data_IF_564824383878
#
_entry.id   IF_564824383878
#
_cell.length_a   1.000
_cell.length_b   1.000
_cell.length_c   1.000
_cell.angle_alpha   90.00
_cell.angle_beta   90.00
_cell.angle_gamma   90.00
#
_symmetry.space_group_name_H-M   'P 1'
#
loop_
_entity.id
_entity.type
_entity.pdbx_description
1 polymer ?
#
# COMPACT_ATOMS: atom_id res chain seq x y z
N UNK A 1 -20.20 -4.30 12.68
CA UNK A 1 -21.83 -3.80 11.67
C UNK A 1 -23.04 -4.21 12.83
N UNK A 2 -23.66 -2.97 12.99
CA UNK A 2 -24.55 -3.42 13.91
C UNK A 2 -26.18 -4.15 13.06
N UNK A 3 -26.31 -4.52 12.55
CA UNK A 3 -27.78 -4.66 12.16
C UNK A 3 -28.85 -5.14 12.93
N UNK A 4 -30.05 -4.52 13.16
CA UNK A 4 -31.28 -5.22 14.24
C UNK A 4 -30.35 -5.26 15.64
N UNK A 5 -29.67 -4.21 16.15
CA UNK A 5 -28.74 -4.89 17.65
C UNK A 5 -28.29 -5.49 18.06
N UNK A 6 -27.52 -6.82 16.85
CA UNK A 6 -26.82 -7.47 17.10
C UNK A 6 -25.43 -7.41 16.08
N UNK A 7 -24.36 -7.70 16.66
CA UNK A 7 -22.93 -7.78 16.07
C UNK A 7 -23.16 -8.83 15.20
N UNK A 8 -23.26 -8.46 14.14
CA UNK A 8 -22.88 -9.52 12.50
C UNK A 8 -21.34 -9.91 12.54
N UNK A 9 -21.21 -10.94 12.73
CA UNK A 9 -19.45 -11.86 12.37
C UNK A 9 -19.65 -10.72 10.99
N UNK A 10 -18.49 -10.33 10.98
CA UNK A 10 -17.85 -10.35 9.53
C UNK A 10 -17.66 -10.99 8.73
N UNK A 11 -17.64 -12.55 8.59
CA UNK A 11 -18.00 -13.70 8.43
C UNK A 11 -19.26 -14.35 7.79
N UNK A 12 -20.43 -13.38 8.48
CA UNK A 12 -21.54 -13.77 7.97
C UNK A 12 -22.04 -12.74 6.69
N UNK A 13 -20.96 -11.54 7.16
CA UNK A 13 -21.14 -10.46 5.97
C UNK A 13 -20.47 -11.11 4.70
N UNK A 14 -19.03 -11.71 4.97
CA UNK A 14 -18.65 -12.56 3.44
C UNK A 14 -19.26 -13.11 2.69
N UNK A 15 -20.00 -14.39 3.54
CA UNK A 15 -20.67 -14.90 2.91
C UNK A 15 -21.96 -14.72 2.13
N UNK A 16 -23.10 -13.75 2.85
CA UNK A 16 -23.65 -13.08 1.72
C UNK A 16 -23.63 -12.78 0.86
N UNK A 17 -22.49 -12.01 0.19
CA UNK A 17 -21.59 -11.03 -0.42
C UNK A 17 -21.43 -12.52 -1.54
N UNK A 18 -20.60 -13.11 -0.86
CA UNK A 18 -20.11 -14.36 -2.07
C UNK A 18 -20.99 -15.21 -2.38
N UNK A 19 -22.73 -15.53 -2.15
CA UNK A 19 -23.66 -16.04 -1.85
C UNK A 19 -24.14 -15.20 -3.22
N UNK A 20 -24.61 -13.72 -3.16
CA UNK A 20 -25.04 -12.62 -3.89
C UNK A 20 -24.34 -12.67 -5.38
N UNK A 21 -22.66 -12.44 -5.00
CA UNK A 21 -22.33 -12.89 -6.72
C UNK A 21 -22.40 -14.32 -7.31
N UNK A 22 -22.62 -15.03 -6.50
CA UNK A 22 -23.04 -16.58 -6.69
C UNK A 22 -24.01 -16.24 -7.75
N UNK A 23 -25.48 -16.05 -6.90
CA UNK A 23 -26.10 -15.72 -8.09
C UNK A 23 -26.76 -15.63 -9.05
N UNK A 24 -25.93 -14.01 -8.73
CA UNK A 24 -26.12 -12.82 -9.83
C UNK A 24 -25.13 -13.58 -11.29
N UNK A 25 -24.07 -14.16 -10.99
CA UNK A 25 -23.40 -14.80 -12.08
C UNK A 25 -23.92 -16.07 -12.63
N UNK A 26 -24.84 -16.76 -11.72
CA UNK A 26 -25.68 -18.26 -12.38
C UNK A 26 -26.61 -17.82 -13.24
N UNK A 27 -27.33 -16.30 -13.16
CA UNK A 27 -28.62 -15.47 -13.11
C UNK A 27 -28.28 -15.55 -14.85
N UNK A 28 -26.77 -15.38 -14.97
CA UNK A 28 -26.45 -14.95 -16.75
C UNK A 28 -26.90 -14.18 -17.21
N UNK A 29 -26.79 -12.78 -16.21
CA UNK A 29 -27.26 -11.26 -16.80
C UNK A 29 -26.53 -10.48 -17.73
N UNK A 30 -24.56 -11.28 -17.14
CA UNK A 30 -23.55 -10.66 -18.40
C UNK A 30 -22.60 -11.10 -18.35
N UNK A 31 -22.10 -11.69 -19.20
CA UNK A 31 -20.75 -12.22 -19.46
C UNK A 31 -19.96 -11.85 -18.79
N UNK A 32 -19.45 -10.23 -18.12
CA UNK A 32 -18.65 -9.88 -17.65
C UNK A 32 -18.80 -10.19 -15.87
N UNK A 33 -19.77 -10.90 -15.57
CA UNK A 33 -19.61 -11.22 -13.92
C UNK A 33 -19.97 -12.95 -13.69
N UNK A 34 -19.02 -13.12 -13.99
CA UNK A 34 -19.22 -15.23 -13.88
C UNK A 34 -19.69 -15.26 -12.50
N UNK A 35 -19.85 -16.82 -12.66
CA UNK A 35 -20.42 -17.23 -11.41
C UNK A 35 -19.01 -17.63 -10.16
N UNK A 36 -19.28 -17.31 -9.25
CA UNK A 36 -17.95 -17.11 -8.31
C UNK A 36 -17.16 -18.35 -8.31
N UNK A 37 -18.01 -19.65 -7.99
CA UNK A 37 -17.73 -20.74 -7.99
C UNK A 37 -16.80 -21.21 -9.26
N UNK A 38 -16.85 -20.55 -10.66
CA UNK A 38 -16.08 -20.50 -12.10
C UNK A 38 -15.04 -19.78 -11.56
N UNK A 39 -15.03 -18.57 -10.52
CA UNK A 39 -13.58 -17.38 -10.60
C UNK A 39 -12.75 -18.12 -9.38
N UNK A 40 -13.14 -19.05 -8.35
CA UNK A 40 -12.52 -19.98 -8.00
C UNK A 40 -12.00 -20.95 -8.77
N UNK A 41 -12.54 -21.97 -9.52
CA UNK A 41 -11.87 -22.94 -10.19
C UNK A 41 -10.52 -22.32 -11.33
N UNK A 42 -10.91 -21.08 -11.92
CA UNK A 42 -10.10 -20.66 -12.53
C UNK A 42 -9.23 -20.07 -11.91
N UNK A 43 -8.63 -19.21 -10.86
CA UNK A 43 -7.92 -19.06 -10.06
C UNK A 43 -6.96 -20.29 -9.54
N UNK A 44 -7.58 -21.49 -9.34
CA UNK A 44 -6.85 -22.59 -8.98
C UNK A 44 -6.16 -22.70 -9.92
N UNK A 45 -6.52 -23.22 -11.12
CA UNK A 45 -6.16 -23.41 -12.57
C UNK A 45 -4.74 -22.24 -12.82
N UNK A 46 -5.24 -20.97 -12.87
CA UNK A 46 -4.01 -19.92 -13.11
C UNK A 46 -2.75 -20.17 -12.11
N UNK A 47 -2.46 -20.36 -10.80
CA UNK A 47 -2.09 -20.20 -10.02
C UNK A 47 -0.40 -20.79 -10.21
N UNK A 48 -0.44 -22.40 -10.72
CA UNK A 48 0.36 -22.71 -10.80
C UNK A 48 1.13 -22.96 -12.11
N UNK A 49 0.52 -22.14 -13.31
CA UNK A 49 0.95 -21.45 -14.62
C UNK A 49 2.62 -20.50 -14.31
N UNK A 50 3.25 -20.55 -15.24
CA UNK A 50 4.53 -20.34 -15.18
C UNK A 50 4.60 -18.61 -15.80
N UNK A 51 3.50 -17.99 -16.57
CA UNK A 51 2.68 -17.24 -16.50
C UNK A 51 2.45 -15.57 -15.51
N UNK A 52 2.02 -16.95 -14.83
CA UNK A 52 1.33 -15.91 -13.45
C UNK A 52 2.74 -15.84 -12.43
N UNK A 53 3.54 -17.07 -12.50
CA UNK A 53 4.44 -16.97 -11.43
C UNK A 53 5.10 -15.80 -12.12
N UNK A 54 5.92 -15.30 -13.53
CA UNK A 54 6.56 -14.72 -13.57
C UNK A 54 5.97 -13.13 -13.84
N UNK A 55 4.53 -12.97 -14.10
CA UNK A 55 4.21 -11.69 -13.87
C UNK A 55 3.98 -11.26 -12.39
N UNK A 56 3.88 -12.12 -11.41
CA UNK A 56 3.85 -12.44 -9.76
C UNK A 56 4.94 -11.85 -9.46
N UNK A 57 6.48 -12.62 -9.63
CA UNK A 57 7.81 -11.98 -9.74
C UNK A 57 7.94 -10.73 -9.97
N UNK A 58 7.58 -9.93 -11.41
CA UNK A 58 8.33 -8.75 -11.71
C UNK A 58 7.27 -7.72 -11.02
N UNK A 59 5.66 -7.92 -10.65
CA UNK A 59 5.02 -7.16 -9.53
C UNK A 59 5.55 -7.04 -8.23
N UNK A 60 5.81 -8.03 -7.69
CA UNK A 60 6.45 -8.14 -6.36
C UNK A 60 7.99 -7.47 -6.28
N UNK A 61 8.63 -7.61 -7.37
CA UNK A 61 10.17 -6.87 -7.62
C UNK A 61 9.53 -5.43 -7.60
N UNK A 62 8.92 -5.11 -8.39
CA UNK A 62 8.98 -3.47 -8.62
C UNK A 62 8.37 -3.11 -7.43
N UNK A 63 7.52 -3.67 -6.80
CA UNK A 63 6.64 -3.12 -5.19
C UNK A 63 7.80 -3.01 -4.32
N UNK A 64 8.40 -3.99 -4.43
CA UNK A 64 9.54 -4.34 -3.18
C UNK A 64 10.88 -2.60 -3.46
N UNK A 65 10.70 -2.99 -4.60
CA UNK A 65 12.12 -1.62 -4.60
C UNK A 65 11.97 -0.51 -5.10
N UNK A 66 10.09 -0.11 -5.37
CA UNK A 66 9.39 1.02 -5.08
C UNK A 66 8.97 1.56 -3.51
N UNK A 67 8.93 0.57 -2.96
CA UNK A 67 8.48 0.63 -1.58
C UNK A 67 10.02 0.91 -0.75
N UNK A 68 11.43 0.30 -1.00
CA UNK A 68 12.14 0.66 -0.73
C UNK A 68 12.61 2.34 -0.55
N UNK A 69 13.02 2.84 -1.91
CA UNK A 69 12.81 4.20 -2.68
C UNK A 69 11.86 4.76 -1.58
N UNK A 70 10.37 4.81 -1.30
CA UNK A 70 10.04 5.32 -0.57
C UNK A 70 10.13 5.50 0.96
N UNK A 71 10.89 4.18 1.70
CA UNK A 71 11.20 4.22 2.74
C UNK A 71 12.48 4.97 3.06
N UNK A 72 13.71 4.98 2.13
CA UNK A 72 14.93 5.60 2.39
C UNK A 72 14.88 7.20 2.01
N UNK A 73 13.99 7.32 0.91
CA UNK A 73 13.53 8.97 1.01
C UNK A 73 12.41 9.87 1.57
N UNK A 74 11.33 8.35 2.11
CA UNK A 74 10.33 9.20 3.13
C UNK A 74 10.48 9.35 4.38
N UNK A 75 11.17 8.09 5.12
CA UNK A 75 11.56 8.72 6.26
C UNK A 75 12.28 9.60 6.52
N UNK A 76 13.61 9.66 5.73
CA UNK A 76 14.43 10.99 6.31
C UNK A 76 13.74 12.48 6.20
N UNK A 77 12.91 12.89 4.90
CA UNK A 77 12.43 13.76 4.79
C UNK A 77 11.40 14.21 5.42
N UNK A 78 10.83 13.21 6.44
CA UNK A 78 9.44 13.73 7.29
C UNK A 78 10.47 14.07 8.74
N UNK A 79 11.50 13.59 8.66
CA UNK A 79 12.12 13.32 10.04
C UNK A 79 12.63 15.06 9.77
N UNK A 80 12.99 15.18 8.37
CA UNK A 80 13.96 16.62 8.04
C UNK A 80 12.85 17.54 8.43
N UNK A 81 12.08 17.47 8.11
CA UNK A 81 10.58 18.49 7.61
C UNK A 81 9.74 18.51 9.47
N UNK A 82 9.93 17.25 10.24
CA UNK A 82 9.50 17.94 11.42
C UNK A 82 10.85 18.46 12.49
N UNK A 83 11.90 18.34 11.98
CA UNK A 83 13.04 19.06 12.77
C UNK A 83 13.23 20.73 12.39
N UNK A 84 12.84 20.99 10.99
CA UNK A 84 13.31 22.19 10.40
C UNK A 84 11.86 22.88 10.36
N UNK A 85 11.54 23.99 10.96
CA UNK A 85 10.19 24.50 10.78
C UNK A 85 9.80 24.85 9.30
N UNK A 86 11.29 26.04 8.68
CA UNK A 86 10.76 26.37 7.23
C UNK A 86 10.96 25.24 6.28
N UNK A 87 11.80 24.33 6.59
CA UNK A 87 11.36 22.94 5.68
C UNK A 87 10.01 22.54 5.66
N UNK A 88 9.68 22.22 6.69
CA UNK A 88 8.46 21.38 7.18
C UNK A 88 7.02 22.29 6.67
N UNK A 89 7.36 24.23 6.44
CA UNK A 89 6.46 24.51 5.72
C UNK A 89 6.40 24.58 4.41
N UNK A 90 7.46 24.75 3.63
CA UNK A 90 7.96 24.70 2.20
C UNK A 90 7.49 23.16 1.66
N UNK A 91 8.14 21.82 1.78
CA UNK A 91 7.96 20.82 1.62
C UNK A 91 6.60 20.53 1.62
N UNK A 92 5.80 20.86 3.01
CA UNK A 92 4.57 20.52 3.55
C UNK A 92 3.63 20.76 2.67
N UNK A 93 3.91 21.76 2.30
CA UNK A 93 2.76 22.60 1.02
C UNK A 93 2.78 21.18 -0.38
N UNK A 94 4.18 21.38 -0.76
CA UNK A 94 4.28 20.50 -2.00
C UNK A 94 3.89 18.94 -1.59
N UNK A 95 4.02 18.26 -0.50
CA UNK A 95 3.36 16.97 -0.24
C UNK A 95 2.05 16.65 -0.01
N UNK A 96 1.37 18.01 0.38
CA UNK A 96 0.03 17.88 0.30
C UNK A 96 -0.84 17.73 -0.62
N UNK A 97 -0.36 18.79 -1.69
CA UNK A 97 -0.78 19.18 -3.18
C UNK A 97 -0.36 17.39 -3.93
N UNK A 98 0.74 16.47 -3.22
CA UNK A 98 0.73 15.37 -3.74
C UNK A 98 0.02 14.23 -3.68
N UNK A 99 -0.51 14.55 -2.16
CA UNK A 99 -1.28 13.24 -1.55
C UNK A 99 -2.58 13.68 -2.28
N UNK A 100 -3.32 14.92 -2.03
CA UNK A 100 -4.41 15.14 -2.51
C UNK A 100 -4.46 15.18 -4.48
N UNK A 101 -2.85 14.77 -5.27
CA UNK A 101 -3.37 14.89 -6.83
C UNK A 101 -3.85 13.34 -7.07
N UNK A 102 -4.60 13.54 -8.09
CA UNK A 102 -4.23 11.91 -8.84
C UNK A 102 -3.03 11.60 -9.44
N UNK A 103 -2.78 11.01 -8.54
CA UNK A 103 -1.11 10.27 -9.08
C UNK A 103 -0.70 9.58 -10.37
N UNK A 104 -2.16 9.02 -10.49
CA UNK A 104 -2.06 7.99 -11.83
C UNK A 104 -2.34 8.80 -13.16
N UNK A 105 -2.38 9.85 -12.82
CA UNK A 105 -2.50 10.82 -14.06
C UNK A 105 -1.22 11.12 -14.54
N UNK A 106 0.13 10.75 -13.42
CA UNK A 106 1.59 10.96 -13.83
C UNK A 106 1.94 9.86 -14.49
N UNK A 107 1.47 8.86 -14.15
CA UNK A 107 1.87 7.38 -15.30
C UNK A 107 2.40 7.57 -16.54
N UNK A 108 1.35 8.24 -17.63
CA UNK A 108 1.69 8.45 -18.51
C UNK A 108 2.81 9.45 -18.97
N UNK A 109 3.12 10.26 -17.89
CA UNK A 109 4.39 10.85 -18.29
C UNK A 109 5.48 10.37 -17.89
N UNK A 110 5.36 9.67 -17.13
CA UNK A 110 6.91 8.68 -16.75
C UNK A 110 6.69 8.19 -17.75
N UNK A 111 6.16 7.09 -18.42
CA UNK A 111 6.56 6.53 -19.52
C UNK A 111 7.01 7.16 -20.60
N UNK A 112 6.62 8.63 -20.80
CA UNK A 112 7.03 9.32 -21.65
C UNK A 112 8.58 10.00 -21.31
N UNK A 113 8.92 9.90 -20.47
CA UNK A 113 9.91 10.37 -19.82
C UNK A 113 11.18 9.09 -19.27
N UNK A 114 10.45 8.19 -18.84
CA UNK A 114 11.65 7.47 -18.16
C UNK A 114 11.34 5.64 -19.02
N UNK A 115 10.14 5.92 -20.12
CA UNK A 115 10.43 4.75 -20.69
C UNK A 115 9.07 4.03 -20.36
N UNK A 116 8.87 2.73 -21.19
CA UNK A 116 7.32 1.97 -20.77
C UNK A 116 8.52 0.67 -20.46
N UNK A 117 8.14 0.14 -19.34
CA UNK A 117 8.84 -1.09 -18.54
C UNK A 117 8.64 -0.79 -17.02
N UNK A 118 9.38 -1.95 -16.28
CA UNK A 118 9.68 -1.71 -14.77
C UNK A 118 9.78 -0.64 -14.16
N UNK A 119 10.79 0.41 -14.86
CA UNK A 119 11.30 1.49 -14.35
C UNK A 119 9.93 2.35 -13.88
N UNK A 120 9.58 2.54 -14.53
CA UNK A 120 8.18 3.46 -14.56
C UNK A 120 6.71 2.65 -13.47
N UNK A 121 6.93 1.29 -13.28
CA UNK A 121 6.26 0.68 -12.40
C UNK A 121 6.82 0.89 -11.06
N UNK A 122 8.26 1.07 -11.07
CA UNK A 122 8.51 0.85 -9.68
C UNK A 122 8.84 2.72 -9.22
N UNK A 123 8.74 3.66 -10.16
CA UNK A 123 8.47 5.42 -9.60
C UNK A 123 7.01 5.28 -9.73
N UNK A 124 5.95 4.72 -10.33
CA UNK A 124 4.62 4.96 -9.85
C UNK A 124 4.24 4.35 -7.95
N UNK A 125 5.14 3.18 -7.48
CA UNK A 125 4.95 2.75 -6.50
C UNK A 125 5.38 3.37 -5.72
N UNK A 126 7.01 4.29 -6.07
CA UNK A 126 7.56 5.35 -4.90
C UNK A 126 6.41 6.45 -5.25
N UNK A 127 6.17 7.21 -5.94
CA UNK A 127 5.08 8.23 -6.21
C UNK A 127 4.31 8.14 -5.18
N UNK A 128 3.45 6.78 -4.85
CA UNK A 128 2.28 6.39 -4.43
C UNK A 128 2.26 6.34 -3.27
N UNK A 129 3.26 6.08 -2.24
CA UNK A 129 4.19 4.92 -1.23
C UNK A 129 4.56 6.55 0.01
N UNK A 130 5.55 7.70 -0.93
CA UNK A 130 6.33 8.44 -0.29
C UNK A 130 5.72 9.32 0.67
N UNK A 131 4.53 9.86 -0.28
CA UNK A 131 4.33 11.30 0.42
C UNK A 131 3.96 11.13 1.58
N UNK A 132 3.02 9.94 1.79
CA UNK A 132 2.34 9.39 3.25
C UNK A 132 3.21 8.68 3.56
N UNK A 133 4.15 8.24 3.97
CA UNK A 133 5.27 8.29 4.49
C UNK A 133 6.15 9.34 5.19
N UNK A 134 5.90 10.25 4.39
CA UNK A 134 6.84 11.52 4.63
C UNK A 134 5.53 12.03 5.76
N UNK A 135 4.37 12.26 5.37
CA UNK A 135 3.27 13.13 6.32
C UNK A 135 3.00 11.89 8.00
N UNK A 136 3.12 10.81 8.01
CA UNK A 136 3.30 10.10 9.28
C UNK A 136 4.54 10.23 9.92
N UNK A 137 5.16 10.23 9.31
CA UNK A 137 6.87 10.35 9.71
C UNK A 137 7.00 11.64 10.67
N UNK A 138 6.60 12.74 9.80
CA UNK A 138 6.82 14.00 9.89
C UNK A 138 5.64 14.62 11.61
N UNK A 139 4.59 14.14 11.65
CA UNK A 139 3.41 13.98 12.41
C UNK A 139 4.02 12.93 13.69
N UNK A 140 4.57 11.68 13.32
CA UNK A 140 4.82 10.91 14.41
C UNK A 140 6.25 12.11 15.42
N UNK A 141 6.88 12.16 15.34
CA UNK A 141 7.43 12.99 15.13
C UNK A 141 7.37 14.26 16.43
N UNK A 142 6.44 15.17 15.55
CA UNK A 142 6.30 15.99 15.93
C UNK A 142 5.26 16.04 17.01
N UNK A 143 4.54 14.80 17.72
CA UNK A 143 3.64 14.20 18.36
C UNK A 143 4.75 13.51 19.56
N UNK A 144 5.71 13.42 19.73
CA UNK A 144 6.68 13.07 20.20
C UNK A 144 6.57 13.61 21.88
N UNK A 145 6.70 13.38 22.80
CA UNK A 145 6.09 13.55 24.64
C UNK A 145 7.36 14.58 24.31
N UNK A 146 6.82 15.74 24.89
CA UNK A 146 7.94 16.96 25.35
C UNK A 146 8.79 16.65 26.21
N UNK A 147 8.45 15.61 27.53
CA UNK A 147 8.88 15.18 28.68
C UNK A 147 9.62 14.44 28.73
N UNK A 148 10.24 13.52 27.61
CA UNK A 148 11.17 12.57 27.21
C UNK A 148 12.32 13.06 26.47
N UNK A 149 11.97 14.21 26.15
CA UNK A 149 13.01 15.04 25.54
C UNK A 149 13.90 15.83 26.44
N UNK A 150 12.97 16.18 27.46
CA UNK A 150 13.36 17.52 28.91
C UNK A 150 14.32 16.37 29.52
N UNK A 151 13.71 15.13 29.77
CA UNK A 151 14.44 14.10 30.31
C UNK A 151 15.64 13.54 29.80
N UNK A 152 16.26 13.28 28.73
CA UNK A 152 16.97 13.46 27.66
C UNK A 152 18.03 14.04 28.24
N UNK A 153 17.89 15.37 28.01
CA UNK A 153 18.69 16.83 28.21
C UNK A 153 18.89 16.68 28.94
N UNK A 154 18.11 16.45 30.47
CA UNK A 154 18.68 16.43 32.10
C UNK A 154 19.62 15.36 32.01
N UNK A 155 19.58 14.46 31.41
CA UNK A 155 20.94 13.31 31.47
C UNK A 155 22.16 13.50 30.11
N UNK A 156 22.26 14.72 30.12
CA UNK A 156 23.27 15.23 28.88
C UNK A 156 23.36 14.69 27.62
N UNK A 157 21.78 13.99 27.33
CA UNK A 157 22.17 13.47 25.95
C UNK A 157 22.28 14.63 24.63
N UNK A 158 23.36 14.18 23.52
CA UNK A 158 23.36 15.01 22.75
C UNK A 158 22.46 15.28 21.90
N UNK A 159 22.34 16.21 21.08
CA UNK A 159 21.01 16.61 19.95
C UNK A 159 20.53 15.30 18.94
N UNK A 160 21.64 14.81 18.78
CA UNK A 160 21.71 13.60 17.90
C UNK A 160 21.09 12.30 18.57
N UNK A 161 21.59 12.04 19.40
CA UNK A 161 20.73 10.90 20.41
C UNK A 161 19.42 11.22 21.07
N UNK A 162 19.29 12.54 21.30
CA UNK A 162 17.37 12.54 21.11
C UNK A 162 16.76 12.58 20.02
N UNK A 163 17.02 12.96 18.63
CA UNK A 163 16.66 12.53 17.51
C UNK A 163 16.55 10.80 17.42
N UNK A 164 18.06 10.23 17.29
CA UNK A 164 18.05 8.89 17.02
C UNK A 164 16.84 7.81 18.50
N UNK A 165 17.68 8.41 19.48
CA UNK A 165 17.11 7.18 20.88
C UNK A 165 15.88 7.77 21.02
N UNK A 166 15.06 8.97 21.28
CA UNK A 166 13.85 9.15 21.81
C UNK A 166 12.73 9.79 20.49
N UNK A 167 13.35 10.71 19.84
CA UNK A 167 12.13 10.81 18.81
C UNK A 167 11.85 10.06 17.88
N UNK A 168 12.84 9.41 17.44
CA UNK A 168 12.29 8.22 16.39
C UNK A 168 11.96 6.94 17.24
N UNK A 169 12.21 7.02 18.19
CA UNK A 169 11.78 5.41 18.84
C UNK A 169 10.35 5.91 18.87
N UNK A 170 10.34 6.56 19.65
CA UNK A 170 8.74 7.37 20.05
C UNK A 170 7.91 7.57 19.16
N UNK A 171 8.24 7.95 17.71
CA UNK A 171 7.34 8.31 16.40
C UNK A 171 7.41 6.64 15.51
N UNK A 172 7.99 5.83 15.67
CA UNK A 172 7.88 4.38 15.49
C UNK A 172 6.40 4.17 15.83
N UNK A 173 5.45 3.99 16.39
CA UNK A 173 4.06 3.72 16.09
C UNK A 173 3.33 4.33 14.71
N UNK A 174 3.64 5.78 14.71
CA UNK A 174 3.45 6.18 13.30
C UNK A 174 3.96 6.36 11.78
N UNK A 175 5.29 5.73 12.26
CA UNK A 175 6.32 5.45 11.31
C UNK A 175 5.42 4.34 10.23
N UNK A 176 4.97 3.41 11.41
CA UNK A 176 4.78 2.01 10.94
C UNK A 176 3.39 1.92 10.23
N UNK A 177 2.28 3.00 11.25
CA UNK A 177 1.17 3.13 10.28
C UNK A 177 1.29 4.06 9.14
N UNK A 178 1.89 4.89 8.84
CA UNK A 178 2.21 5.50 7.63
C UNK A 178 3.31 4.27 6.80
N UNK A 179 4.15 3.50 7.21
CA UNK A 179 4.61 2.49 6.55
C UNK A 179 3.25 1.50 5.50
N UNK A 180 2.25 1.70 6.44
CA UNK A 180 1.36 0.65 6.18
C UNK A 180 0.23 1.15 4.71
N UNK A 181 -0.45 2.31 5.10
CA UNK A 181 -0.70 3.32 4.57
C UNK A 181 -0.27 3.45 3.32
N UNK A 182 1.47 3.61 3.42
CA UNK A 182 2.07 3.71 1.75
C UNK A 182 1.86 2.42 1.40
N UNK A 183 2.31 1.40 2.43
CA UNK A 183 2.17 0.09 1.48
C UNK A 183 0.96 -0.46 0.57
N UNK A 184 -0.20 -0.07 0.93
CA UNK A 184 -1.04 -0.02 0.58
C UNK A 184 -1.82 0.46 -0.85
N UNK A 185 -1.64 2.06 -0.19
CA UNK A 185 -1.18 2.92 -1.75
C UNK A 185 0.11 2.40 -2.81
N UNK A 186 0.95 2.16 -2.42
CA UNK A 186 2.07 1.16 -3.00
C UNK A 186 1.91 -0.05 -4.04
N UNK A 187 0.53 -0.85 -3.10
CA UNK A 187 0.21 -1.95 -4.11
C UNK A 187 -0.89 -1.94 -5.32
N UNK A 188 -2.24 -0.41 -5.17
CA UNK A 188 -2.43 0.13 -6.34
C UNK A 188 -1.51 0.53 -7.35
N UNK A 189 -0.24 1.52 -6.80
CA UNK A 189 0.61 1.90 -7.92
C UNK A 189 1.01 0.80 -8.71
N UNK A 190 1.42 -0.25 -7.80
CA UNK A 190 1.85 -1.25 -8.83
C UNK A 190 0.73 -1.78 -9.78
N UNK A 191 -0.37 -2.24 -9.46
CA UNK A 191 -1.63 -2.49 -10.20
C UNK A 191 -1.95 -1.39 -11.73
N UNK A 192 -1.86 -0.11 -10.77
CA UNK A 192 -2.48 1.14 -11.85
C UNK A 192 -0.79 1.11 -12.80
N UNK A 193 0.13 1.21 -12.53
CA UNK A 193 1.45 1.09 -13.31
C UNK A 193 1.35 0.32 -14.57
N UNK A 194 0.87 -1.35 -13.82
CA UNK A 194 1.23 -1.78 -14.65
C UNK A 194 -0.18 -2.16 -16.05
N UNK A 195 -1.16 -1.81 -15.60
CA UNK A 195 -2.23 -1.27 -16.25
C UNK A 195 -1.91 -0.68 -17.32
N UNK A 196 -1.59 0.34 -17.16
CA UNK A 196 -1.27 1.75 -18.30
C UNK A 196 -0.38 1.36 -19.17
N UNK A 197 0.25 0.64 -18.76
CA UNK A 197 1.65 0.01 -19.08
C UNK A 197 1.25 -1.33 -19.88
N UNK A 198 0.56 -2.40 -19.39
CA UNK A 198 -0.33 -3.40 -20.19
C UNK A 198 0.59 -4.51 -20.96
N UNK A 199 2.32 -4.55 -20.20
CA UNK A 199 3.39 -5.32 -21.03
C UNK A 199 4.31 -6.21 -20.12
N UNK A 200 3.79 -5.70 -19.13
CA UNK A 200 4.64 -6.28 -18.04
C UNK A 200 3.59 -6.91 -16.50
N UNK A 201 4.41 -8.12 -16.07
CA UNK A 201 3.72 -7.90 -14.63
C UNK A 201 2.21 -8.85 -14.39
N UNK A 202 1.22 -8.55 -13.46
CA UNK A 202 0.09 -8.62 -12.93
C UNK A 202 -1.09 -7.52 -14.40
N UNK A 203 -0.02 -6.56 -14.77
CA UNK A 203 -0.68 -5.80 -15.76
C UNK A 203 -1.37 -6.23 -17.10
N UNK A 204 0.02 -7.26 -17.70
CA UNK A 204 0.04 -7.87 -19.01
C UNK A 204 -1.38 -8.90 -18.77
N UNK A 205 -1.01 -9.43 -17.73
CA UNK A 205 -2.27 -10.48 -17.88
C UNK A 205 -3.69 -9.84 -17.08
N UNK A 206 -3.95 -9.21 -16.86
CA UNK A 206 -5.14 -8.38 -17.12
C UNK A 206 -5.30 -8.15 -18.23
N UNK A 207 -4.48 -7.20 -19.13
CA UNK A 207 -4.99 -6.97 -20.56
C UNK A 207 -5.44 -8.36 -21.37
N UNK A 208 -4.12 -9.39 -21.10
CA UNK A 208 -4.48 -10.46 -22.04
C UNK A 208 -6.43 -11.17 -21.73
N UNK A 209 -6.26 -10.96 -20.13
CA UNK A 209 -7.74 -11.81 -19.66
C UNK A 209 -8.95 -10.80 -20.45
N UNK A 210 -8.71 -9.75 -20.09
CA UNK A 210 -9.72 -8.46 -20.41
C UNK A 210 -10.29 -8.79 -22.35
N UNK A 211 -8.96 -8.25 -22.66
CA UNK A 211 -9.26 -8.47 -24.62
C UNK A 211 -9.88 -9.71 -25.06
N UNK A 212 -9.42 -10.89 -24.64
CA UNK A 212 -10.08 -12.09 -24.18
C UNK A 212 -11.00 -13.30 -23.96
N UNK A 213 -11.71 -11.80 -22.99
CA UNK A 213 -13.12 -12.21 -22.34
C UNK A 213 -13.09 -13.13 -21.69
N UNK A 214 -12.34 -13.23 -20.80
CA UNK A 214 -12.11 -14.41 -19.89
C UNK A 214 -11.59 -14.05 -18.50
N UNK A 215 -13.48 -13.95 -18.36
CA UNK A 215 -13.47 -13.09 -17.03
C UNK A 215 -13.55 -13.83 -15.98
N UNK A 216 -13.45 -15.11 -15.74
CA UNK A 216 -13.34 -16.24 -14.52
C UNK A 216 -11.63 -16.07 -14.18
N UNK A 217 -11.06 -16.18 -15.30
CA UNK A 217 -9.57 -15.34 -14.88
C UNK A 217 -8.91 -14.30 -14.61
N UNK A 218 -10.04 -13.07 -15.07
CA UNK A 218 -9.89 -11.77 -14.92
C UNK A 218 -10.24 -11.84 -13.37
N UNK A 219 -11.49 -12.17 -13.16
CA UNK A 219 -11.95 -11.71 -11.62
C UNK A 219 -10.73 -12.49 -10.79
N UNK A 220 -10.64 -13.95 -11.01
CA UNK A 220 -9.45 -14.48 -10.03
C UNK A 220 -7.86 -13.94 -9.59
N UNK A 221 -7.85 -13.41 -10.75
CA UNK A 221 -6.67 -12.30 -10.60
C UNK A 221 -7.02 -10.87 -9.82
N UNK A 222 -8.09 -10.58 -10.02
CA UNK A 222 -8.32 -8.94 -8.99
C UNK A 222 -8.71 -9.85 -7.62
N UNK A 223 -9.29 -10.98 -7.26
CA UNK A 223 -9.22 -11.81 -6.22
C UNK A 223 -7.90 -12.18 -5.13
N UNK A 224 -6.69 -12.52 -6.30
CA UNK A 224 -5.32 -12.50 -6.02
C UNK A 224 -4.87 -11.16 -5.60
N UNK A 225 -4.77 -9.94 -6.07
CA UNK A 225 -4.44 -8.86 -5.71
C UNK A 225 -4.66 -8.22 -4.77
N UNK A 226 -6.42 -8.63 -4.22
CA UNK A 226 -6.73 -7.92 -2.89
C UNK A 226 -6.03 -9.12 -1.83
N UNK A 227 -6.02 -10.04 -2.17
CA UNK A 227 -5.75 -11.19 -0.80
C UNK A 227 -4.26 -10.57 -0.58
N UNK A 228 -3.32 -10.07 -1.64
CA UNK A 228 -1.98 -9.57 -1.49
C UNK A 228 -1.71 -8.60 -0.50
N UNK A 229 -2.68 -7.38 -0.89
CA UNK A 229 -2.90 -6.36 -0.64
C UNK A 229 -3.23 -6.28 1.20
N UNK A 230 -4.18 -7.34 1.32
CA UNK A 230 -4.77 -7.68 2.35
C UNK A 230 -3.85 -8.29 3.33
N UNK A 231 -2.90 -9.39 2.75
CA UNK A 231 -1.44 -9.76 3.33
C UNK A 231 -0.81 -8.76 3.87
N UNK A 232 -0.24 -8.11 2.67
CA UNK A 232 0.56 -6.82 3.02
C UNK A 232 0.46 -5.68 4.32
N UNK A 233 -0.71 -5.46 4.06
CA UNK A 233 -1.56 -4.64 5.50
C UNK A 233 -1.48 -5.01 6.65
N UNK A 234 -1.56 -6.74 6.56
CA UNK A 234 -1.61 -7.73 7.98
C UNK A 234 -0.31 -7.60 8.29
N UNK A 235 0.21 -7.88 7.57
CA UNK A 235 1.74 -8.36 8.37
C UNK A 235 2.57 -7.05 9.07
N UNK A 236 1.96 -5.84 8.14
CA UNK A 236 2.74 -4.38 8.65
C UNK A 236 1.98 -3.96 10.02
N UNK A 237 0.48 -4.48 10.14
CA UNK A 237 -0.13 -4.15 11.55
C UNK A 237 0.46 -5.56 12.53
N UNK A 238 0.13 -6.44 11.72
CA UNK A 238 1.48 -6.96 12.93
C UNK A 238 2.58 -6.88 13.66
N UNK A 239 3.15 -6.06 13.16
CA UNK A 239 4.92 -5.55 13.17
C UNK A 239 4.24 -4.06 14.15
N UNK A 240 3.56 -3.59 13.90
CA UNK A 240 2.71 -2.44 14.50
C UNK A 240 2.43 -2.53 15.92
N UNK A 241 1.37 -3.51 16.10
CA UNK A 241 1.06 -4.49 17.31
C UNK A 241 2.13 -4.79 18.13
N UNK A 242 2.62 -5.23 18.04
CA UNK A 242 4.33 -5.61 18.38
C UNK A 242 4.73 -3.97 19.36
N UNK A 243 5.24 -3.34 18.28
CA UNK A 243 5.77 -1.88 18.71
C UNK A 243 5.16 -1.49 19.78
N UNK A 244 3.75 -1.49 19.38
CA UNK A 244 2.95 -0.53 20.43
C UNK A 244 2.76 -1.39 21.80
N UNK A 245 2.61 -2.06 21.77
CA UNK A 245 3.32 -3.00 23.24
C UNK A 245 3.84 -2.45 24.10
N UNK A 246 5.11 -2.73 23.23
CA UNK A 246 6.60 -2.42 23.67
C UNK A 246 6.39 -0.71 24.36
N UNK A 247 5.87 0.34 23.00
CA UNK A 247 5.75 1.39 23.72
C UNK A 247 4.68 1.83 25.01
N UNK A 248 3.21 1.04 24.78
CA UNK A 248 2.73 1.73 25.67
C UNK A 248 2.65 0.67 27.34
N UNK A 249 4.20 -0.43 27.25
CA UNK A 249 4.62 -0.77 28.23
C UNK A 249 5.57 -0.02 29.22
N UNK A 250 5.90 1.41 28.89
CA UNK A 250 6.63 2.55 30.03
C UNK A 250 5.56 3.31 30.34
#
# INVERSE_FOLDING_TARGET
MILFGKRVPILFSLVIWFVVWELIGQANLSILIPPFSRVVAAGIMILPSEKFSAAVSISLRSFAIGMAFALVIGIPTGVLMARVENLGKILGMWVNIFVSAPISALVPILMAVIGIGETTVVFTVFLFAVFVIILDTQVGIKQADRSLVEMARSFGAQRHQIYTKVLLLSALPEILAGLRLGAIRGVKGVVIGQLLIAIIGVGELFELYSRNFLMEEFWALVIVVFIFAFAVSEAIAFLERRVEYYASAR
#
